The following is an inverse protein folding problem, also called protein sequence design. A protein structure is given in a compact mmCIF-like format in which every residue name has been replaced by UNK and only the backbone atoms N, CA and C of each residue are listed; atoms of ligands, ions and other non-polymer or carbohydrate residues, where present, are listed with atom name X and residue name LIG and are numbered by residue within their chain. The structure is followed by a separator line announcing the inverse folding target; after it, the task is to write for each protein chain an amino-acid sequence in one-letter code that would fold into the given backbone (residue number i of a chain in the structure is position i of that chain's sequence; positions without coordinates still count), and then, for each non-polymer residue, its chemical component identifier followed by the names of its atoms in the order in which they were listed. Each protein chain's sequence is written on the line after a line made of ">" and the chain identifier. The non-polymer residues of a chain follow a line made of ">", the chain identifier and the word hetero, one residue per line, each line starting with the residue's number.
data_IF_581098264236
#
_entry.id   IF_581098264236
#
_cell.length_a   1.000
_cell.length_b   1.000
_cell.length_c   1.000
_cell.angle_alpha   90.00
_cell.angle_beta   90.00
_cell.angle_gamma   90.00
#
_symmetry.space_group_name_H-M   'P 1'
#
loop_
_entity.id
_entity.type
_entity.pdbx_description
1 polymer ?
#
# COMPACT_ATOMS: atom_id res chain seq x y z
N UNK A 1 11.89 -31.72 -8.00
CA UNK A 1 11.56 -30.27 -8.39
C UNK A 1 11.14 -29.81 -7.02
N UNK A 2 12.26 -28.94 -6.32
CA UNK A 2 11.88 -28.11 -4.70
C UNK A 2 11.18 -26.72 -5.28
N UNK A 3 10.33 -26.29 -4.49
CA UNK A 3 9.30 -25.13 -4.67
C UNK A 3 9.60 -25.18 -3.48
N UNK A 4 10.73 -24.08 -3.15
CA UNK A 4 11.13 -23.51 -2.41
C UNK A 4 10.09 -22.58 -1.78
N UNK A 5 9.33 -22.32 -0.88
CA UNK A 5 9.02 -21.33 -0.49
C UNK A 5 9.86 -20.69 0.25
N UNK A 6 10.27 -19.76 -0.24
CA UNK A 6 11.35 -18.81 0.37
C UNK A 6 10.29 -17.43 1.40
N UNK A 7 10.16 -18.19 2.71
CA UNK A 7 9.53 -17.91 3.72
C UNK A 7 10.09 -16.25 4.38
N UNK A 8 10.31 -15.31 3.53
CA UNK A 8 10.52 -14.05 3.87
C UNK A 8 10.04 -13.74 5.36
N UNK A 9 11.34 -14.17 6.18
CA UNK A 9 10.99 -13.77 7.43
C UNK A 9 10.81 -12.22 7.82
N UNK A 10 9.25 -11.53 7.70
CA UNK A 10 9.80 -10.12 7.71
C UNK A 10 9.77 -9.19 9.41
N UNK A 11 10.96 -9.24 9.32
CA UNK A 11 11.62 -8.64 10.13
C UNK A 11 13.06 -7.75 9.79
N UNK A 12 13.53 -7.69 8.60
CA UNK A 12 14.75 -6.80 7.71
C UNK A 12 13.68 -5.68 8.07
N UNK A 13 14.36 -4.52 9.19
CA UNK A 13 14.67 -3.11 8.94
C UNK A 13 14.30 -2.50 7.74
N UNK A 14 13.15 -1.99 7.25
CA UNK A 14 13.12 -1.22 6.06
C UNK A 14 14.12 -0.43 6.12
N UNK A 15 14.45 0.15 6.84
CA UNK A 15 15.63 1.43 7.33
C UNK A 15 16.89 1.30 6.19
N UNK A 16 17.29 0.41 6.15
CA UNK A 16 18.63 0.19 4.99
C UNK A 16 18.25 -0.82 3.31
N UNK A 17 17.27 -0.93 3.23
CA UNK A 17 16.77 -2.09 1.78
C UNK A 17 16.99 -0.97 1.20
N UNK A 18 17.66 -1.32 0.18
CA UNK A 18 17.70 -0.47 -1.61
C UNK A 18 16.25 -0.26 -1.66
N UNK A 19 16.13 1.15 -2.47
CA UNK A 19 14.97 1.60 -2.70
C UNK A 19 13.91 0.38 -3.61
N UNK A 20 14.60 0.57 -5.05
CA UNK A 20 13.94 -0.71 -5.75
C UNK A 20 13.70 -1.73 -5.27
N UNK A 21 13.66 -2.08 -4.47
CA UNK A 21 12.95 -3.49 -3.36
C UNK A 21 11.86 -3.03 -2.57
N UNK A 22 12.05 -1.82 -1.59
CA UNK A 22 10.89 -1.20 -1.25
C UNK A 22 9.64 -0.96 -2.19
N UNK A 23 10.73 -0.38 -3.20
CA UNK A 23 9.17 0.26 -4.37
C UNK A 23 8.65 -0.82 -4.94
N UNK A 24 9.17 -2.09 -5.10
CA UNK A 24 8.47 -3.66 -5.69
C UNK A 24 8.03 -4.07 -4.30
N UNK A 25 8.23 -3.93 -3.07
CA UNK A 25 6.84 -4.52 -2.46
C UNK A 25 5.89 -3.43 -2.23
N UNK A 26 6.29 -2.08 -2.19
CA UNK A 26 5.20 -1.30 -2.21
C UNK A 26 4.07 -1.59 -3.21
N UNK A 27 4.73 -1.76 -4.29
CA UNK A 27 3.71 -1.89 -5.88
C UNK A 27 2.98 -3.31 -5.48
N UNK A 28 3.74 -4.43 -4.97
CA UNK A 28 3.16 -5.55 -5.15
C UNK A 28 1.21 -5.70 -3.52
N UNK A 29 1.95 -4.82 -2.69
CA UNK A 29 0.89 -4.26 -1.85
C UNK A 29 -0.38 -3.83 -2.10
N UNK A 30 0.02 -2.48 -3.39
CA UNK A 30 -0.69 -1.54 -3.55
C UNK A 30 -1.51 -2.32 -4.51
N UNK A 31 -0.95 -2.84 -5.29
CA UNK A 31 -1.61 -4.08 -6.27
C UNK A 31 -2.59 -5.02 -6.11
N UNK A 32 -2.21 -5.93 -5.17
CA UNK A 32 -2.78 -6.44 -4.45
C UNK A 32 -4.13 -6.46 -3.79
N UNK A 33 -4.04 -4.79 -3.27
CA UNK A 33 -5.34 -4.09 -2.54
C UNK A 33 -6.21 -3.32 -3.02
N UNK A 34 -5.62 -3.10 -4.85
CA UNK A 34 -6.31 -2.68 -5.90
C UNK A 34 -7.07 -3.53 -6.58
N UNK A 35 -6.72 -4.78 -6.62
CA UNK A 35 -7.53 -5.80 -6.85
C UNK A 35 -9.07 -6.19 -5.99
N UNK A 36 -8.50 -6.02 -4.64
CA UNK A 36 -9.24 -5.98 -3.59
C UNK A 36 -10.77 -5.26 -3.49
N UNK A 37 -10.19 -3.61 -3.71
CA UNK A 37 -10.90 -2.37 -4.14
C UNK A 37 -11.95 -2.80 -5.24
N UNK A 38 -11.33 -3.06 -6.53
CA UNK A 38 -11.62 -3.18 -7.98
C UNK A 38 -13.32 -4.22 -7.50
N UNK A 39 -12.50 -5.20 -7.39
CA UNK A 39 -13.60 -6.91 -6.90
C UNK A 39 -14.99 -6.10 -6.30
N UNK A 40 -14.39 -5.24 -5.07
CA UNK A 40 -15.85 -5.06 -4.01
C UNK A 40 -16.73 -3.57 -5.12
N UNK A 41 -16.16 -2.91 -6.07
CA UNK A 41 -16.90 -2.20 -6.72
C UNK A 41 -17.36 -3.10 -7.75
N UNK A 42 -16.97 -3.56 -8.11
CA UNK A 42 -18.08 -4.93 -8.87
C UNK A 42 -19.69 -5.32 -8.91
N UNK A 43 -19.52 -5.68 -7.36
CA UNK A 43 -20.95 -5.75 -6.42
C UNK A 43 -21.38 -4.73 -6.02
N UNK A 44 -22.91 -4.14 -5.78
CA UNK A 44 -23.34 -4.03 -4.72
C UNK A 44 -22.67 -3.67 -3.49
N UNK A 45 -22.29 -1.91 -3.12
CA UNK A 45 -21.47 -1.61 -2.34
C UNK A 45 -22.04 -2.63 -0.52
N UNK A 46 -21.67 -3.40 -0.23
CA UNK A 46 -21.89 -3.40 1.22
C UNK A 46 -20.71 -2.94 1.79
N UNK A 47 -21.15 -2.13 3.20
CA UNK A 47 -20.93 -1.17 4.30
C UNK A 47 -20.05 -1.74 4.59
N UNK A 48 -19.74 -2.81 5.34
CA UNK A 48 -18.52 -4.12 6.08
C UNK A 48 -17.32 -4.04 5.16
N UNK A 49 -18.04 -4.44 3.82
CA UNK A 49 -16.63 -4.79 2.40
C UNK A 49 -15.96 -3.29 2.32
N UNK A 50 -16.81 -2.24 2.44
CA UNK A 50 -16.33 -1.07 2.05
C UNK A 50 -15.31 -0.48 3.04
N UNK A 51 -15.86 -0.61 4.29
CA UNK A 51 -14.93 -0.10 5.59
C UNK A 51 -13.49 -1.17 6.07
N UNK A 52 -13.37 -2.54 5.29
CA UNK A 52 -12.81 -3.02 5.59
C UNK A 52 -11.85 -2.63 4.31
N UNK A 53 -12.03 -2.39 3.04
CA UNK A 53 -11.08 -1.98 2.09
C UNK A 53 -10.43 -0.48 2.20
N UNK A 54 -11.58 0.47 2.93
CA UNK A 54 -11.31 1.52 3.91
C UNK A 54 -9.80 1.63 4.76
N UNK A 55 -10.11 0.83 5.80
CA UNK A 55 -9.03 0.79 6.73
C UNK A 55 -7.78 -0.03 6.30
N UNK A 56 -7.86 -0.47 5.14
CA UNK A 56 -6.91 -1.31 4.38
C UNK A 56 -5.66 -0.30 3.33
N UNK A 57 -6.85 0.65 2.81
CA UNK A 57 -6.05 1.75 2.36
C UNK A 57 -5.43 2.86 3.50
N UNK A 58 -6.13 2.81 4.38
CA UNK A 58 -5.64 4.28 5.44
C UNK A 58 -4.32 3.53 6.04
N UNK A 59 -4.55 2.42 6.58
CA UNK A 59 -2.99 1.04 6.78
C UNK A 59 -1.77 1.61 5.98
N UNK A 60 -2.06 1.10 4.61
CA UNK A 60 -0.78 1.37 3.60
C UNK A 60 -0.49 2.46 3.65
N UNK A 61 -1.39 3.59 3.65
CA UNK A 61 -1.09 5.12 3.38
C UNK A 61 0.27 5.21 4.43
N UNK A 62 -0.26 4.47 6.03
CA UNK A 62 0.23 5.24 7.22
C UNK A 62 1.78 4.58 6.84
N UNK A 63 1.74 3.45 6.40
CA UNK A 63 2.69 2.28 6.24
C UNK A 63 4.07 3.30 5.46
N UNK A 64 3.69 4.06 4.26
CA UNK A 64 4.18 4.71 3.19
C UNK A 64 4.58 5.44 3.86
N UNK A 65 3.79 6.77 4.46
CA UNK A 65 4.08 7.70 5.24
C UNK A 65 5.59 7.21 6.54
N UNK A 66 5.18 6.76 7.29
CA UNK A 66 6.44 6.29 8.21
C UNK A 66 7.85 5.68 6.90
N UNK A 67 7.69 5.14 5.95
CA UNK A 67 8.73 4.66 5.52
C UNK A 67 9.57 5.93 4.82
N UNK A 68 8.31 6.88 4.39
CA UNK A 68 8.93 8.29 3.93
C UNK A 68 9.70 9.11 5.05
N UNK A 69 9.66 8.82 6.05
CA UNK A 69 9.78 9.70 7.49
C UNK A 69 11.02 9.22 7.94
N UNK A 70 11.48 7.17 7.97
CA UNK A 70 12.47 6.96 8.39
C UNK A 70 13.10 6.65 7.78
N UNK A 71 13.59 6.76 6.22
CA UNK A 71 14.55 6.40 5.27
C UNK A 71 15.18 7.80 5.35
N UNK A 72 17.05 7.48 5.67
CA UNK A 72 17.79 8.61 5.52
C UNK A 72 18.49 8.83 4.13
N UNK A 73 18.81 9.93 4.00
CA UNK A 73 19.38 10.70 2.50
C UNK A 73 18.56 10.01 1.36
N UNK A 74 16.86 10.11 1.50
CA UNK A 74 16.04 9.81 0.49
C UNK A 74 16.07 10.55 -0.67
N UNK A 75 16.36 10.18 -1.97
CA UNK A 75 16.76 11.09 -3.32
C UNK A 75 15.51 11.54 -3.78
N UNK A 76 15.12 12.76 -4.41
CA UNK A 76 14.18 13.26 -5.14
C UNK A 76 12.77 12.51 -5.81
N UNK A 77 13.84 11.45 -6.37
CA UNK A 77 13.11 10.86 -7.22
C UNK A 77 12.31 9.61 -6.27
N UNK A 78 12.92 8.95 -5.43
CA UNK A 78 12.43 8.24 -4.42
C UNK A 78 11.52 8.91 -3.46
N UNK A 79 11.73 10.61 -3.34
CA UNK A 79 10.29 10.76 -2.59
C UNK A 79 9.32 11.12 -3.13
N UNK A 80 9.26 11.05 -4.77
CA UNK A 80 8.29 11.58 -5.65
C UNK A 80 7.60 10.39 -6.01
N UNK A 81 8.03 8.91 -5.44
CA UNK A 81 7.56 7.50 -5.97
C UNK A 81 6.85 7.56 -4.61
N UNK A 82 6.98 7.49 -3.38
CA UNK A 82 6.67 7.83 -2.19
C UNK A 82 5.42 8.39 -1.98
N UNK A 83 5.60 9.41 -2.65
CA UNK A 83 4.51 10.49 -2.60
C UNK A 83 3.21 9.82 -3.65
N UNK A 84 3.70 9.52 -4.62
CA UNK A 84 2.75 9.05 -5.51
C UNK A 84 1.55 7.70 -4.96
N UNK A 85 2.58 7.12 -3.77
CA UNK A 85 1.79 5.97 -3.36
C UNK A 85 0.54 6.57 -2.09
N UNK A 86 0.88 7.65 -1.36
CA UNK A 86 0.08 8.28 -0.71
C UNK A 86 -0.92 8.91 -1.05
N UNK A 87 -0.90 9.54 -2.58
CA UNK A 87 -1.83 10.46 -3.02
C UNK A 87 -2.73 9.20 -3.58
N UNK A 88 -2.40 8.40 -4.34
CA UNK A 88 -2.98 7.40 -4.66
C UNK A 88 -4.16 6.90 -3.65
N UNK A 89 -3.29 6.42 -2.45
CA UNK A 89 -4.18 5.64 -1.67
C UNK A 89 -5.36 6.86 -1.03
N UNK A 90 -4.87 8.21 -1.05
CA UNK A 90 -5.80 9.29 -0.29
C UNK A 90 -6.79 9.16 -1.40
N UNK A 91 -6.70 9.28 -2.87
CA UNK A 91 -7.57 9.62 -3.38
C UNK A 91 -8.93 8.09 -3.11
N UNK A 92 -8.25 6.97 -2.87
CA UNK A 92 -9.34 5.93 -2.56
C UNK A 92 -10.25 5.75 -1.72
N UNK A 93 -9.21 6.39 -0.37
CA UNK A 93 -10.08 6.90 1.13
C UNK A 93 -10.42 7.59 1.20
N UNK A 94 -11.10 9.16 -0.39
CA UNK A 94 -11.84 9.84 -0.07
C UNK A 94 -13.02 9.36 -0.48
N UNK A 95 -12.95 8.51 -1.54
CA UNK A 95 -14.32 7.78 -2.48
C UNK A 95 -14.40 6.87 -2.19
N UNK A 96 -13.94 6.06 -1.17
CA UNK A 96 -14.31 4.95 0.22
C UNK A 96 -15.58 6.01 0.88
N UNK A 97 -14.86 7.11 1.28
CA UNK A 97 -15.98 7.67 2.61
C UNK A 97 -16.86 7.74 2.08
N UNK A 98 -16.65 8.87 0.06
CA UNK A 98 -18.41 9.37 -0.35
C UNK A 98 -19.20 8.03 -0.11
N UNK A 99 -18.69 6.65 -1.25
CA UNK A 99 -19.84 6.22 -1.16
C UNK A 99 -20.42 5.79 0.53
N UNK A 100 -19.93 6.20 1.05
CA UNK A 100 -20.98 5.94 2.83
C UNK A 100 -21.92 6.92 3.13
N UNK A 101 -22.21 7.55 1.61
CA UNK A 101 -23.36 8.34 1.71
C UNK A 101 -24.89 8.31 1.07
#
# INVERSE_FOLDING_TARGET
>A
MLVSVLVINACTSTKNAPFNEVEASLNQKYGALSNEYYKMLENPIVEKDRRNILNKFESFRTEVRELKKNRKDQTANETRVLNSFIDKSSTNIQYLNDLSE
#
